data_IF_400139508739
#
_entry.id   IF_400139508739
#
_cell.length_a   1.000
_cell.length_b   1.000
_cell.length_c   1.000
_cell.angle_alpha   90.00
_cell.angle_beta   90.00
_cell.angle_gamma   90.00
#
_symmetry.space_group_name_H-M   'P 1'
#
loop_
_entity.id
_entity.type
_entity.pdbx_description
1 polymer ?
#
# COMPACT_ATOMS: atom_id res chain seq x y z
N UNK A 1 8.92 1.84 -27.11
CA UNK A 1 8.41 0.79 -27.45
C UNK A 1 7.94 0.68 -28.64
N UNK A 2 8.06 -0.81 -29.21
CA UNK A 2 7.49 -0.94 -30.85
C UNK A 2 6.04 -1.29 -30.74
N UNK A 3 5.39 -1.63 -31.86
CA UNK A 3 3.60 -2.11 -31.69
C UNK A 3 3.50 -3.22 -31.18
N UNK A 4 4.60 -4.23 -31.30
CA UNK A 4 4.21 -5.44 -30.84
C UNK A 4 3.91 -5.94 -29.25
N UNK A 5 4.99 -5.39 -28.99
CA UNK A 5 5.18 -4.94 -27.87
C UNK A 5 3.83 -4.30 -26.69
N UNK A 6 3.67 -3.16 -27.74
CA UNK A 6 2.68 -2.38 -27.21
C UNK A 6 1.20 -3.46 -26.74
N UNK A 7 0.86 -4.38 -28.23
CA UNK A 7 -0.23 -4.86 -28.09
C UNK A 7 -0.03 -5.85 -27.03
N UNK A 8 0.93 -7.00 -26.99
CA UNK A 8 0.78 -7.65 -25.89
C UNK A 8 0.58 -7.37 -24.60
N UNK A 9 1.42 -5.96 -23.91
CA UNK A 9 1.35 -5.44 -23.09
C UNK A 9 -0.63 -5.10 -22.32
N UNK A 10 -0.94 -4.21 -23.65
CA UNK A 10 -2.23 -4.01 -23.70
C UNK A 10 -3.00 -5.27 -23.45
N UNK A 11 -3.09 -6.63 -24.05
CA UNK A 11 -3.56 -7.20 -24.05
C UNK A 11 -3.72 -8.10 -22.49
N UNK A 12 -2.57 -8.12 -21.83
CA UNK A 12 -1.95 -9.09 -20.80
C UNK A 12 -2.81 -7.49 -19.49
N UNK A 13 -2.86 -6.24 -19.60
CA UNK A 13 -2.99 -5.70 -18.90
C UNK A 13 -5.12 -5.66 -19.09
N UNK A 14 -5.55 -5.65 -20.27
CA UNK A 14 -6.89 -5.81 -20.06
C UNK A 14 -7.54 -7.50 -20.01
N UNK A 15 -6.49 -8.45 -20.04
CA UNK A 15 -6.68 -9.88 -19.18
C UNK A 15 -7.02 -9.87 -17.63
N UNK A 16 -5.75 -9.38 -17.29
CA UNK A 16 -5.53 -9.26 -15.49
C UNK A 16 -7.05 -8.10 -15.18
N UNK A 17 -7.16 -7.00 -16.18
CA UNK A 17 -8.20 -5.83 -15.50
C UNK A 17 -9.72 -6.65 -15.44
N UNK A 18 -10.36 -6.84 -16.48
CA UNK A 18 -11.47 -7.67 -17.14
C UNK A 18 -12.27 -8.74 -16.24
N UNK A 19 -10.81 -9.49 -15.96
CA UNK A 19 -11.57 -10.67 -14.75
C UNK A 19 -11.68 -10.67 -13.80
N UNK A 20 -11.25 -9.36 -13.20
CA UNK A 20 -10.61 -9.04 -12.02
C UNK A 20 -12.33 -8.24 -11.07
N UNK A 21 -12.41 -9.36 -9.73
CA UNK A 21 -13.69 -9.27 -9.33
C UNK A 21 -13.79 -7.85 -8.62
N UNK A 22 -12.47 -6.89 -7.90
CA UNK A 22 -12.31 -5.58 -7.41
C UNK A 22 -13.03 -5.08 -7.96
N UNK A 23 -13.45 -3.80 -7.66
CA UNK A 23 -14.06 -2.50 -8.53
C UNK A 23 -12.63 -1.96 -9.17
N UNK A 24 -13.19 -0.61 -10.16
CA UNK A 24 -12.25 -0.12 -11.32
C UNK A 24 -11.13 0.74 -9.72
N UNK A 25 -12.28 1.46 -9.32
CA UNK A 25 -11.31 2.23 -8.23
C UNK A 25 -10.41 0.93 -7.39
N UNK A 26 -10.20 0.39 -7.05
CA UNK A 26 -9.83 -0.53 -6.06
C UNK A 26 -8.58 -1.17 -6.98
N UNK A 27 -8.75 -1.35 -8.18
CA UNK A 27 -7.67 -1.58 -9.52
C UNK A 27 -6.48 -0.82 -9.24
N UNK A 28 -6.99 0.43 -9.18
CA UNK A 28 -6.72 1.67 -9.70
C UNK A 28 -5.95 2.28 -8.80
N UNK A 29 -6.17 2.08 -7.52
CA UNK A 29 -5.43 2.35 -6.03
C UNK A 29 -4.12 1.13 -5.85
N UNK A 30 -4.94 0.07 -6.32
CA UNK A 30 -3.41 -1.13 -6.33
C UNK A 30 -2.86 -0.86 -6.75
N UNK A 31 -2.64 -0.54 -8.11
CA UNK A 31 -1.89 -0.03 -9.65
C UNK A 31 -0.85 1.39 -8.79
N UNK A 32 -1.89 2.07 -8.75
CA UNK A 32 -1.03 3.35 -7.66
C UNK A 32 0.31 3.21 -7.18
N UNK A 33 -0.12 2.28 -6.06
CA UNK A 33 0.57 1.79 -4.92
C UNK A 33 1.95 1.34 -5.23
N UNK A 34 2.12 0.48 -6.43
CA UNK A 34 3.12 -0.46 -6.58
C UNK A 34 3.88 0.72 -7.38
N UNK A 35 2.83 1.68 -8.92
CA UNK A 35 3.62 2.47 -9.45
C UNK A 35 4.86 3.28 -8.52
N UNK A 36 4.05 4.30 -7.14
CA UNK A 36 4.73 4.77 -6.31
C UNK A 36 5.94 3.78 -5.82
N UNK A 37 6.32 2.79 -5.64
CA UNK A 37 7.50 1.65 -4.99
C UNK A 37 8.22 2.17 -6.40
N UNK A 38 7.24 1.69 -7.58
CA UNK A 38 8.77 1.26 -8.86
C UNK A 38 9.14 2.93 -9.29
N UNK A 39 8.46 4.13 -8.94
CA UNK A 39 8.79 5.16 -9.20
C UNK A 39 8.26 6.14 -11.10
N UNK A 40 7.35 5.16 -11.51
CA UNK A 40 7.32 5.11 -13.04
C UNK A 40 6.33 6.29 -12.91
N UNK A 41 7.20 7.30 -13.69
CA UNK A 41 6.11 8.99 -13.73
C UNK A 41 5.06 8.66 -14.49
N UNK A 42 5.45 7.97 -15.52
CA UNK A 42 4.44 8.07 -16.89
C UNK A 42 3.45 7.39 -16.43
N UNK A 43 3.41 5.98 -16.00
CA UNK A 43 2.48 5.18 -16.08
C UNK A 43 1.59 6.07 -14.39
N UNK A 44 2.35 6.83 -13.44
CA UNK A 44 1.92 7.11 -12.30
C UNK A 44 0.74 8.34 -12.35
N UNK A 45 1.18 9.07 -14.01
CA UNK A 45 0.51 10.43 -14.27
C UNK A 45 -0.67 9.60 -15.13
N UNK A 46 -0.83 8.48 -15.81
CA UNK A 46 -1.93 7.74 -16.26
C UNK A 46 -3.00 7.11 -15.47
N UNK A 47 -2.22 6.72 -14.42
CA UNK A 47 -3.14 5.75 -13.65
C UNK A 47 -4.03 6.98 -12.21
N UNK A 48 -2.88 7.77 -12.19
CA UNK A 48 -4.13 8.93 -11.11
C UNK A 48 -4.96 9.83 -12.07
N UNK A 49 -5.10 9.69 -13.41
CA UNK A 49 -5.81 10.09 -14.40
C UNK A 49 -7.28 9.32 -14.17
N UNK A 50 -6.53 8.32 -14.44
CA UNK A 50 -8.11 7.24 -14.57
C UNK A 50 -8.71 7.27 -13.51
N UNK A 51 -7.51 7.00 -12.16
CA UNK A 51 -8.44 6.87 -10.95
C UNK A 51 -9.31 8.04 -10.43
N UNK A 52 -8.87 9.20 -11.30
CA UNK A 52 -10.10 10.43 -10.69
C UNK A 52 -11.36 10.64 -11.27
N UNK A 53 -10.82 9.45 -11.92
CA UNK A 53 -12.60 9.22 -12.65
C UNK A 53 -13.59 8.86 -12.44
N UNK A 54 -13.27 8.08 -11.13
CA UNK A 54 -14.02 7.48 -9.99
C UNK A 54 -13.93 7.57 -8.62
N UNK A 55 -12.24 8.17 -8.24
CA UNK A 55 -11.88 8.55 -6.89
C UNK A 55 -11.81 9.74 -6.61
N UNK A 56 -11.69 10.19 -5.66
CA UNK A 56 -11.38 11.69 -4.85
C UNK A 56 -10.30 11.74 -4.89
N UNK A 57 -9.11 12.78 -5.39
CA UNK A 57 -8.13 13.27 -5.18
C UNK A 57 -7.69 13.22 -3.78
N UNK A 58 -8.47 13.61 -2.43
CA UNK A 58 -7.80 13.49 -1.56
C UNK A 58 -7.88 12.03 -0.98
N UNK A 59 -8.80 10.74 -1.46
CA UNK A 59 -8.65 9.22 -1.16
C UNK A 59 -7.28 8.82 -1.81
N UNK A 60 -6.80 9.02 -3.02
CA UNK A 60 -5.69 9.01 -4.07
C UNK A 60 -4.13 9.33 -3.06
N UNK A 61 -4.61 10.71 -2.36
CA UNK A 61 -3.33 11.26 -2.02
C UNK A 61 -2.93 10.30 -0.65
N UNK A 62 -4.54 10.04 0.13
CA UNK A 62 -4.35 9.26 1.31
C UNK A 62 -3.47 7.84 1.29
N UNK A 63 -4.27 7.26 -0.04
CA UNK A 63 -3.03 5.83 -1.02
C UNK A 63 -1.52 6.07 -0.63
N UNK A 64 -1.35 7.05 -1.45
CA UNK A 64 0.02 7.43 -1.57
C UNK A 64 0.88 7.95 0.02
N UNK A 65 0.03 8.84 0.85
CA UNK A 65 0.70 9.33 1.50
C UNK A 65 1.16 8.11 2.75
N UNK A 66 0.43 7.01 2.84
CA UNK A 66 0.57 5.96 4.19
C UNK A 66 1.95 5.48 3.47
N UNK A 67 2.19 5.15 2.31
CA UNK A 67 3.32 4.24 1.95
C UNK A 67 4.71 4.67 2.63
N UNK A 68 4.83 5.79 3.12
CA UNK A 68 5.87 6.58 3.47
C UNK A 68 6.73 5.76 4.39
N UNK A 69 5.92 5.20 5.42
CA UNK A 69 6.79 4.49 6.43
C UNK A 69 7.23 3.38 5.88
N UNK A 70 6.63 2.51 4.64
CA UNK A 70 7.12 1.32 3.86
C UNK A 70 8.54 1.66 2.69
N UNK A 71 8.36 2.65 2.17
CA UNK A 71 9.27 3.11 0.89
C UNK A 71 9.94 4.09 0.71
N UNK A 72 9.73 5.16 2.35
CA UNK A 72 10.84 6.06 2.38
C UNK A 72 9.65 7.49 1.77
N UNK A 73 10.07 8.23 2.75
CA UNK A 73 9.42 9.85 2.17
C UNK A 73 9.55 10.40 0.49
N UNK A 74 11.02 10.29 0.00
CA UNK A 74 11.26 10.69 -0.95
C UNK A 74 10.76 10.26 -2.04
N UNK A 75 10.24 8.67 -2.30
CA UNK A 75 9.63 8.25 -3.18
C UNK A 75 7.70 8.47 -3.15
N UNK A 76 7.41 8.65 -2.36
CA UNK A 76 5.93 9.41 -1.80
C UNK A 76 6.27 10.68 -2.07
N UNK A 77 7.03 12.01 -1.98
CA UNK A 77 7.13 13.09 -2.48
C UNK A 77 6.80 13.10 -4.00
N UNK A 78 7.94 12.53 -4.57
CA UNK A 78 7.75 12.33 -5.97
C UNK A 78 6.75 11.93 -6.46
N UNK A 79 5.42 10.70 -6.47
CA UNK A 79 4.38 10.41 -6.71
C UNK A 79 3.27 12.03 -6.30
N UNK A 80 3.69 12.41 -5.05
CA UNK A 80 2.81 14.13 -4.99
C UNK A 80 3.01 14.78 -5.68
N UNK A 81 4.13 14.91 -6.32
CA UNK A 81 4.53 16.11 -7.01
C UNK A 81 3.48 16.00 -8.41
N UNK A 82 3.78 14.56 -8.84
CA UNK A 82 2.70 14.21 -9.84
C UNK A 82 1.56 14.15 -10.05
N UNK A 83 1.23 13.68 -8.72
CA UNK A 83 -0.33 14.30 -9.05
C UNK A 83 -0.77 15.16 -8.61
N UNK A 84 -0.18 15.87 -7.84
CA UNK A 84 -0.59 17.82 -7.60
C UNK A 84 -0.23 18.16 -9.23
N UNK A 85 0.27 17.94 -9.84
CA UNK A 85 0.15 18.22 -11.53
C UNK A 85 -0.92 17.91 -12.60
N UNK A 86 -1.33 16.58 -12.00
CA UNK A 86 -2.49 15.87 -12.83
C UNK A 86 -3.85 16.71 -12.12
N UNK A 87 -3.82 17.26 -10.81
CA UNK A 87 -4.99 17.37 -10.34
C UNK A 87 -4.96 19.24 -9.80
N UNK A 88 -4.14 19.90 -10.29
CA UNK A 88 -3.64 21.30 -10.07
C UNK A 88 -4.35 21.56 -8.56
N UNK A 89 -4.09 20.87 -7.53
CA UNK A 89 -4.61 20.87 -6.20
C UNK A 89 -2.72 20.75 -5.19
N UNK A 90 -2.97 21.43 -5.00
CA UNK A 90 -1.81 20.89 -3.59
C UNK A 90 -2.09 20.46 -2.08
N UNK A 91 -1.70 19.50 -1.48
CA UNK A 91 -1.86 19.19 0.00
C UNK A 91 -3.00 18.77 0.18
N UNK A 92 -3.51 18.50 1.51
CA UNK A 92 -4.56 17.62 1.99
C UNK A 92 -4.28 18.29 3.37
N UNK A 93 -5.28 19.28 4.08
CA UNK A 93 -5.85 18.91 5.79
C UNK A 93 -6.11 18.01 6.36
N UNK A 94 -5.13 17.97 7.74
CA UNK A 94 -5.38 16.49 8.32
C UNK A 94 -5.30 16.96 10.24
N UNK A 95 -6.12 16.69 11.03
CA UNK A 95 -5.90 16.78 12.31
C UNK A 95 -4.73 15.57 12.41
N UNK A 96 -3.48 16.13 12.97
CA UNK A 96 -2.69 14.71 14.17
C UNK A 96 -3.04 14.92 15.18
N UNK A 97 -3.56 13.70 15.62
CA UNK A 97 -3.25 13.54 17.32
C UNK A 97 -2.46 14.22 17.99
N UNK A 98 -2.80 14.65 19.52
CA UNK A 98 -1.48 15.33 20.18
C UNK A 98 -0.48 14.12 20.70
N UNK A 99 -1.15 12.86 20.83
CA UNK A 99 -0.79 11.72 21.79
C UNK A 99 -0.44 10.82 20.10
N UNK A 100 0.17 10.82 19.15
CA UNK A 100 0.43 9.87 18.37
C UNK A 100 0.75 8.25 18.43
N UNK A 101 1.07 8.27 19.83
CA UNK A 101 1.69 7.00 20.12
C UNK A 101 0.55 6.04 20.69
N UNK A 102 -0.30 6.59 21.39
CA UNK A 102 -1.20 6.51 22.26
C UNK A 102 -2.20 6.01 20.84
N UNK A 103 -2.92 6.95 20.18
CA UNK A 103 -3.71 6.81 19.14
C UNK A 103 -3.54 5.70 18.33
N UNK A 104 -1.92 5.51 17.53
CA UNK A 104 -1.64 4.53 16.79
C UNK A 104 -1.60 2.75 17.78
N UNK A 105 -1.70 3.09 19.14
CA UNK A 105 -1.35 1.68 19.42
C UNK A 105 -2.94 0.92 19.81
N UNK A 106 -3.75 1.56 19.62
CA UNK A 106 -5.27 1.33 19.38
C UNK A 106 -5.38 0.59 17.98
N UNK A 107 -4.81 1.08 17.14
CA UNK A 107 -4.73 0.63 15.63
C UNK A 107 -3.94 -0.70 15.57
N UNK A 108 -2.68 -0.64 15.58
CA UNK A 108 -1.72 -1.30 15.66
C UNK A 108 -1.88 -2.86 16.83
N UNK A 109 -2.28 -2.99 17.73
CA UNK A 109 -2.39 -3.53 18.48
C UNK A 109 -3.28 -4.99 18.05
N UNK A 110 -4.67 -4.89 17.79
CA UNK A 110 -5.52 -5.44 17.28
C UNK A 110 -4.57 -6.31 16.50
N UNK A 111 -4.21 -5.74 15.72
CA UNK A 111 -3.27 -6.31 13.94
C UNK A 111 -2.37 -7.21 14.37
N UNK A 112 -1.30 -6.39 14.69
CA UNK A 112 0.12 -7.33 14.82
C UNK A 112 1.03 -7.49 16.67
N UNK A 113 -0.46 -6.90 17.46
CA UNK A 113 0.55 -7.58 18.73
C UNK A 113 1.82 -6.18 18.94
N UNK A 114 2.71 -7.26 19.65
CA UNK A 114 3.57 -6.25 20.10
C UNK A 114 5.24 -7.11 18.90
N UNK A 115 4.71 -8.12 18.30
CA UNK A 115 5.70 -8.50 17.40
C UNK A 115 7.01 -7.90 16.76
N UNK A 116 6.89 -6.68 16.53
CA UNK A 116 8.44 -6.11 16.36
C UNK A 116 8.94 -5.04 17.25
N UNK A 117 7.86 -4.99 18.69
CA UNK A 117 8.49 -4.55 19.75
C UNK A 117 9.49 -5.67 20.80
N UNK A 118 9.07 -6.84 20.51
CA UNK A 118 9.17 -8.22 20.88
C UNK A 118 10.87 -8.43 20.07
N UNK A 119 10.51 -8.21 18.75
CA UNK A 119 11.88 -8.66 17.79
C UNK A 119 12.72 -8.05 17.54
N UNK A 120 12.80 -6.32 18.28
CA UNK A 120 13.81 -5.44 18.43
C UNK A 120 14.33 -5.40 20.09
N UNK A 121 14.51 -5.88 20.84
CA UNK A 121 14.19 -5.96 22.46
C UNK A 121 15.84 -5.80 22.77
N UNK A 122 16.03 -6.77 21.78
CA UNK A 122 17.81 -6.82 21.97
C UNK A 122 18.89 -6.01 21.66
N UNK A 123 18.16 -5.15 20.50
CA UNK A 123 19.34 -3.91 19.87
C UNK A 123 19.79 -2.83 20.58
N UNK A 124 20.91 -2.59 20.54
CA UNK A 124 21.94 -1.73 21.50
C UNK A 124 21.26 -0.19 21.39
N UNK A 125 22.30 0.57 22.39
CA UNK A 125 21.83 1.77 22.62
C UNK A 125 20.71 2.06 22.58
N UNK A 126 19.49 1.81 22.83
CA UNK A 126 18.52 2.27 23.12
C UNK A 126 17.50 2.63 21.80
N UNK A 127 18.23 1.13 21.02
CA UNK A 127 17.51 1.19 19.64
C UNK A 127 16.47 0.30 19.51
N UNK A 128 16.39 -0.95 20.56
CA UNK A 128 15.73 -1.70 20.94
C UNK A 128 13.91 -1.65 21.15
N UNK A 129 14.30 -0.21 21.79
CA UNK A 129 13.19 0.44 22.32
C UNK A 129 12.70 2.05 21.51
N UNK A 130 13.48 2.61 20.89
CA UNK A 130 13.10 3.78 20.10
C UNK A 130 12.51 3.35 18.19
N UNK A 131 12.92 2.33 17.95
CA UNK A 131 12.18 1.67 16.87
C UNK A 131 11.06 1.17 16.68
N UNK A 132 10.43 0.15 17.35
CA UNK A 132 9.31 0.11 17.91
C UNK A 132 7.91 1.55 18.25
N UNK A 133 9.06 2.10 19.42
CA UNK A 133 8.10 3.39 19.88
C UNK A 133 7.44 4.15 18.28
N UNK A 134 8.54 4.65 17.08
CA UNK A 134 8.55 5.56 15.94
C UNK A 134 7.47 4.37 15.27
N UNK A 135 7.94 3.67 15.15
CA UNK A 135 6.89 2.11 14.33
C UNK A 135 5.35 2.92 14.38
N UNK A 136 5.07 2.56 15.91
CA UNK A 136 3.86 2.89 16.28
C UNK A 136 3.26 4.55 16.37
N UNK A 137 4.07 5.81 16.72
CA UNK A 137 3.97 6.74 16.52
C UNK A 137 3.84 7.23 14.99
N UNK A 138 4.95 6.97 13.69
CA UNK A 138 5.07 7.76 13.16
C UNK A 138 4.35 6.90 11.68
N UNK A 139 4.19 5.46 11.95
CA UNK A 139 3.21 4.42 11.17
C UNK A 139 1.73 5.06 11.19
N UNK A 140 1.68 4.15 12.99
CA UNK A 140 0.08 4.24 12.87
C UNK A 140 -0.41 5.20 13.26
N UNK A 141 0.21 5.72 14.21
CA UNK A 141 -0.44 7.03 14.74
C UNK A 141 -0.36 8.28 13.98
N UNK A 142 0.39 8.43 12.84
CA UNK A 142 0.24 9.88 11.70
C UNK A 142 -0.59 9.42 10.82
N UNK A 143 -0.96 7.93 10.38
CA UNK A 143 -1.35 7.55 9.37
C UNK A 143 -2.93 7.56 9.33
N UNK A 144 -2.71 5.90 10.45
CA UNK A 144 -4.56 5.41 10.53
C UNK A 144 -5.61 6.34 10.98
N UNK A 145 -5.16 6.99 11.88
CA UNK A 145 -6.07 8.24 12.43
C UNK A 145 -6.55 8.99 11.81
N UNK A 146 -6.20 9.32 10.46
CA UNK A 146 -6.67 10.42 9.68
C UNK A 146 -8.25 10.18 9.54
N UNK A 147 -8.29 9.01 9.50
CA UNK A 147 -9.73 8.41 8.98
C UNK A 147 -10.58 8.35 7.50
N UNK A 148 -9.72 9.12 6.80
CA UNK A 148 -10.24 9.16 5.05
C UNK A 148 -9.99 7.83 4.35
N UNK A 149 -9.26 6.75 4.81
CA UNK A 149 -9.21 5.42 4.13
C UNK A 149 -9.55 4.35 5.28
N UNK A 150 -10.19 3.51 5.47
CA UNK A 150 -10.49 2.79 6.27
C UNK A 150 -9.82 1.84 6.54
N UNK A 151 -9.54 0.99 7.96
CA UNK A 151 -8.32 0.27 7.92
C UNK A 151 -7.92 -1.30 7.39
N UNK A 152 -9.31 -1.92 6.58
CA UNK A 152 -8.87 -2.60 5.69
C UNK A 152 -8.50 -2.02 4.29
N UNK A 153 -8.48 -0.91 3.54
CA UNK A 153 -8.00 -0.79 2.70
C UNK A 153 -6.66 -0.01 2.63
N UNK A 154 -6.27 0.59 4.21
CA UNK A 154 -4.97 0.95 4.28
C UNK A 154 -3.45 -0.42 4.05
N UNK A 155 -4.24 -1.37 4.61
CA UNK A 155 -3.63 -2.36 4.75
C UNK A 155 -3.57 -3.47 3.22
N UNK A 156 -5.07 -3.40 2.68
CA UNK A 156 -4.67 -4.03 1.61
C UNK A 156 -3.87 -2.92 0.49
N UNK A 157 -3.82 -1.78 0.33
CA UNK A 157 -2.62 -0.95 -0.72
C UNK A 157 -1.52 -1.07 -0.07
N UNK A 158 -0.89 -1.35 1.25
CA UNK A 158 -0.04 -1.24 1.80
C UNK A 158 0.60 -2.56 1.43
N UNK A 159 -0.09 -3.45 1.70
CA UNK A 159 0.60 -5.15 1.16
C UNK A 159 0.65 -5.28 -0.32
N UNK A 160 0.21 -4.07 -1.30
CA UNK A 160 0.60 -3.75 -2.99
C UNK A 160 1.84 -3.46 -2.60
N UNK A 161 1.95 -2.70 -2.26
CA UNK A 161 3.43 -1.75 -1.73
C UNK A 161 4.63 -2.73 -1.58
N UNK A 162 4.11 -3.35 -0.41
CA UNK A 162 5.05 -4.36 0.07
C UNK A 162 5.52 -5.95 -0.80
N UNK A 163 4.25 -6.44 -1.42
CA UNK A 163 4.58 -7.30 -2.42
C UNK A 163 5.53 -6.82 -3.56
N UNK A 164 5.07 -5.01 -4.27
CA UNK A 164 6.06 -4.62 -5.00
C UNK A 164 7.58 -4.58 -4.61
N UNK A 165 7.66 -3.95 -3.30
CA UNK A 165 9.01 -4.47 -2.85
C UNK A 165 9.26 -5.39 -2.35
N UNK A 166 8.85 -6.43 -2.61
CA UNK A 166 9.24 -8.30 -2.71
C UNK A 166 10.18 -8.54 -0.98
N UNK A 167 9.15 -8.16 0.17
CA UNK A 167 10.21 -7.60 1.50
C UNK A 167 8.79 -8.99 2.27
N UNK A 168 9.53 -10.39 1.93
CA UNK A 168 8.96 -11.69 2.69
C UNK A 168 8.19 -11.32 4.05
N UNK A 169 9.00 -10.58 5.02
CA UNK A 169 8.40 -10.92 6.46
C UNK A 169 7.30 -9.51 6.54
N UNK A 170 7.68 -9.19 5.99
CA UNK A 170 6.43 -7.82 5.73
C UNK A 170 5.18 -8.49 4.98
N UNK A 171 5.39 -8.88 3.93
CA UNK A 171 4.10 -9.82 3.70
C UNK A 171 3.71 -10.58 4.33
N UNK A 172 3.95 -11.08 4.96
CA UNK A 172 3.13 -11.92 5.86
C UNK A 172 2.79 -11.86 6.32
N UNK A 173 3.18 -10.70 7.35
CA UNK A 173 2.27 -9.94 8.50
C UNK A 173 1.62 -9.19 7.68
N UNK A 174 1.37 -8.12 6.81
CA UNK A 174 0.38 -7.54 6.03
C UNK A 174 -0.86 -8.26 5.75
N UNK A 175 -0.18 -9.74 4.56
CA UNK A 175 -1.77 -10.46 5.04
C UNK A 175 -2.47 -10.51 6.09
N UNK A 176 -1.94 -11.39 7.10
CA UNK A 176 -2.98 -11.71 8.65
C UNK A 176 -3.15 -10.38 8.69
N UNK A 177 -2.49 -9.38 9.26
CA UNK A 177 -3.45 -7.99 9.70
C UNK A 177 -4.29 -7.27 8.58
N UNK A 178 -4.21 -7.71 7.48
CA UNK A 178 -5.17 -7.38 6.29
C UNK A 178 -6.87 -8.41 6.75
N UNK A 179 -6.31 -9.43 6.91
CA UNK A 179 -7.28 -10.34 6.98
C UNK A 179 -8.42 -9.78 8.31
N UNK A 180 -7.45 -9.60 9.15
CA UNK A 180 -7.96 -9.17 10.81
C UNK A 180 -8.65 -7.68 10.86
N UNK A 181 -8.14 -7.25 9.98
CA UNK A 181 -8.74 -5.70 9.66
C UNK A 181 -10.01 -5.79 8.37
N UNK A 182 -10.56 -6.87 8.37
CA UNK A 182 -11.72 -7.51 7.29
C UNK A 182 -11.58 -7.38 6.00
N UNK A 183 -10.55 -7.77 5.23
CA UNK A 183 -10.63 -8.07 3.93
C UNK A 183 -10.46 -9.74 3.81
N UNK A 184 -11.31 -10.15 3.08
CA UNK A 184 -11.21 -11.56 2.48
C UNK A 184 -9.88 -11.83 2.09
N UNK A 185 -9.81 -13.16 2.24
CA UNK A 185 -8.39 -13.62 1.57
C UNK A 185 -8.73 -13.40 -0.18
N UNK A 186 -9.94 -13.91 -0.76
CA UNK A 186 -10.13 -13.15 -2.19
C UNK A 186 -9.71 -12.04 -2.94
N UNK A 187 -9.75 -10.79 -2.01
CA UNK A 187 -10.04 -9.53 -2.06
C UNK A 187 -8.40 -9.61 -1.95
N UNK A 188 -7.91 -9.81 -1.11
CA UNK A 188 -5.93 -9.86 -1.01
C UNK A 188 -5.02 -10.42 -2.36
N UNK A 189 -5.60 -11.87 -2.90
CA UNK A 189 -5.48 -12.28 -3.83
C UNK A 189 -5.57 -11.71 -5.26
N UNK A 190 -6.29 -11.30 -5.17
CA UNK A 190 -6.37 -10.10 -6.24
C UNK A 190 -6.51 -8.53 -6.52
N UNK A 191 -6.04 -8.38 -5.47
CA UNK A 191 -5.41 -7.09 -5.25
C UNK A 191 -3.74 -7.53 -5.66
N UNK A 192 -2.92 -8.91 -5.00
CA UNK A 192 -1.76 -9.36 -5.40
C UNK A 192 -1.67 -9.74 -7.36
N UNK A 193 -2.45 -10.61 -7.71
CA UNK A 193 -3.04 -10.38 -8.93
C UNK A 193 -2.95 -9.09 -10.04
N UNK A 194 -3.63 -8.09 -9.84
CA UNK A 194 -3.74 -6.69 -10.30
C UNK A 194 -2.31 -5.99 -10.52
N UNK A 195 -1.27 -6.76 -9.79
CA UNK A 195 -0.07 -5.86 -9.92
C UNK A 195 0.44 -7.28 -10.86
N UNK A 196 0.13 -8.20 -11.43
CA UNK A 196 1.07 -8.70 -12.33
C UNK A 196 1.39 -8.19 -13.42
N UNK A 197 0.73 -7.29 -14.29
CA UNK A 197 1.69 -6.51 -15.40
C UNK A 197 2.62 -5.70 -15.62
N UNK A 198 3.08 -5.19 -13.60
CA UNK A 198 3.44 -4.09 -13.51
C UNK A 198 5.30 -4.66 -12.15
N UNK A 199 4.59 -5.72 -12.10
CA UNK A 199 6.01 -6.40 -11.12
C UNK A 199 5.72 -8.00 -11.63
N UNK A 200 5.29 -9.04 -12.48
CA UNK A 200 5.76 -9.77 -12.76
C UNK A 200 5.23 -10.59 -12.42
N UNK A 201 5.22 -12.64 -12.75
CA UNK A 201 4.76 -13.43 -12.10
C UNK A 201 5.32 -13.82 -10.72
N UNK A 202 6.93 -14.40 -10.78
CA UNK A 202 7.56 -14.24 -9.86
C UNK A 202 6.89 -13.64 -7.89
N UNK A 203 6.89 -12.39 -7.72
CA UNK A 203 6.91 -11.69 -7.45
C UNK A 203 4.95 -11.59 -6.73
N UNK A 204 4.24 -11.94 -8.03
CA UNK A 204 2.81 -12.58 -7.09
C UNK A 204 2.49 -13.89 -7.01
N UNK A 205 3.17 -14.57 -7.49
CA UNK A 205 2.68 -16.19 -7.33
C UNK A 205 3.37 -16.28 -5.80
N UNK A 206 4.85 -16.13 -5.47
CA UNK A 206 5.56 -15.68 -3.98
C UNK A 206 4.32 -15.36 -2.73
N UNK A 207 3.66 -13.95 -3.29
CA UNK A 207 2.44 -13.09 -2.78
C UNK A 207 1.31 -13.69 -2.38
N UNK A 208 0.84 -14.51 -3.48
CA UNK A 208 -0.38 -15.23 -3.41
C UNK A 208 -0.40 -16.09 -2.23
N UNK A 209 0.80 -16.76 -2.50
CA UNK A 209 1.44 -18.51 -1.42
C UNK A 209 1.24 -18.18 -0.32
N UNK A 210 2.05 -16.89 -0.17
CA UNK A 210 1.45 -16.16 1.87
C UNK A 210 0.62 -16.29 1.86
N UNK A 211 -0.53 -15.22 1.35
CA UNK A 211 -1.62 -14.27 1.37
C UNK A 211 -2.62 -16.07 2.00
N UNK A 212 -2.80 -16.86 1.57
CA UNK A 212 -3.20 -18.40 1.48
C UNK A 212 -2.61 -18.83 2.12
N UNK A 213 -1.57 -19.02 2.82
CA UNK A 213 -0.63 -19.88 3.77
C UNK A 213 -1.59 -18.82 5.23
N UNK A 214 -1.14 -17.31 4.78
CA UNK A 214 -1.89 -16.76 6.37
C UNK A 214 -3.33 -16.79 7.10
N UNK A 215 -4.12 -17.19 5.98
CA UNK A 215 -6.18 -17.62 5.92
C UNK A 215 -6.33 -19.17 6.61
N UNK A 216 -5.02 -19.51 6.72
CA UNK A 216 -5.25 -21.01 7.33
C UNK A 216 -4.78 -21.15 8.48
#
# INVERSE_FOLDING_TARGET
MDQDYKTILKRFKDEVTSENPLSKAEQELTIISALTVLQDKADLKEHFSIALNTVSVDLIREVVYQLSPAIGSSKVKNALRILNTVTKKDGQHFAIPEDTYKAGLEFQKPLYGNEIKDLMADLPANAGKLLPEWLTKNFFGDYYTRGALPVKDRERYLLAALITMNVDFQIKAHALGSLKAGNSESELIWTALTLLPYIGFPLVINSVQKIHQANE
#
